data_IF_840545504406
#
_entry.id   IF_840545504406
#
_cell.length_a   1.000
_cell.length_b   1.000
_cell.length_c   1.000
_cell.angle_alpha   90.00
_cell.angle_beta   90.00
_cell.angle_gamma   90.00
#
_symmetry.space_group_name_H-M   'P 1'
#
loop_
_entity.id
_entity.type
_entity.pdbx_description
1 polymer ?
#
# COMPACT_ATOMS: atom_id res chain seq x y z
N UNK A 1 14.47 -13.40 12.66
CA UNK A 1 15.04 -14.00 11.73
C UNK A 1 14.68 -12.41 10.65
N UNK A 2 16.07 -12.30 10.33
CA UNK A 2 16.11 -10.81 9.09
C UNK A 2 16.42 -11.36 8.09
N UNK A 3 15.49 -11.23 6.99
CA UNK A 3 15.61 -11.18 5.08
C UNK A 3 16.72 -10.24 5.16
N UNK A 4 18.36 -10.22 5.25
CA UNK A 4 18.80 -9.48 3.64
C UNK A 4 18.53 -10.02 2.41
N UNK A 5 17.91 -8.80 2.24
CA UNK A 5 17.90 -8.88 0.76
C UNK A 5 19.30 -8.15 -0.12
N UNK A 6 20.36 -8.54 -0.79
CA UNK A 6 21.48 -7.17 -0.76
C UNK A 6 20.77 -7.24 -2.48
N UNK A 7 20.05 -6.03 -2.80
CA UNK A 7 20.04 -5.55 -3.87
C UNK A 7 21.32 -4.95 -4.37
N UNK A 8 21.58 -5.39 -5.31
CA UNK A 8 22.84 -5.19 -6.17
C UNK A 8 22.81 -3.50 -6.78
N UNK A 9 23.46 -2.95 -6.10
CA UNK A 9 22.97 -1.13 -6.43
C UNK A 9 23.43 -0.92 -8.49
N UNK A 10 23.58 -1.88 -9.03
CA UNK A 10 23.65 -2.08 -10.20
C UNK A 10 22.64 -2.50 -10.96
N UNK A 11 21.41 -3.07 -9.91
CA UNK A 11 20.00 -3.55 -10.44
C UNK A 11 19.25 -2.67 -10.91
N UNK A 12 19.79 -2.43 -12.14
CA UNK A 12 18.44 -1.91 -13.39
C UNK A 12 17.18 -2.21 -13.27
N UNK A 13 16.59 -2.00 -12.33
CA UNK A 13 15.12 -2.50 -12.04
C UNK A 13 14.52 -1.66 -13.23
N UNK A 14 14.10 -2.27 -14.27
CA UNK A 14 13.23 -1.68 -15.02
C UNK A 14 12.46 -0.70 -15.19
N UNK A 15 12.55 0.29 -15.42
CA UNK A 15 12.07 1.49 -15.09
C UNK A 15 10.27 1.42 -15.66
N UNK A 16 9.67 0.39 -15.68
CA UNK A 16 7.94 0.12 -16.02
C UNK A 16 7.68 1.43 -16.14
N UNK A 17 6.88 2.10 -16.90
CA UNK A 17 6.37 3.12 -17.15
C UNK A 17 4.97 2.96 -16.05
N UNK A 18 4.23 3.89 -15.04
CA UNK A 18 3.56 3.74 -14.55
C UNK A 18 2.24 2.81 -15.65
N UNK A 19 1.71 2.39 -15.44
CA UNK A 19 0.88 1.61 -16.10
C UNK A 19 -0.61 2.86 -16.58
N UNK A 20 -1.05 2.92 -17.33
CA UNK A 20 -2.02 4.02 -16.78
C UNK A 20 -3.54 3.91 -15.81
N UNK A 21 -3.61 2.88 -15.71
CA UNK A 21 -4.30 2.44 -15.27
C UNK A 21 -4.30 1.58 -13.83
N UNK A 22 -3.12 1.87 -13.44
CA UNK A 22 -2.46 1.19 -11.67
C UNK A 22 -3.56 2.19 -11.21
N UNK A 23 -3.91 1.51 -9.69
CA UNK A 23 -4.33 1.72 -8.50
C UNK A 23 -3.38 1.26 -7.38
N UNK A 24 -3.28 2.44 -6.23
CA UNK A 24 -2.76 1.65 -5.32
C UNK A 24 -3.53 2.00 -3.85
N UNK A 25 -3.36 0.62 -3.48
CA UNK A 25 -4.04 0.54 -2.30
C UNK A 25 -2.86 0.60 -0.91
N UNK A 26 -2.63 1.74 -0.23
CA UNK A 26 -2.11 1.55 0.93
C UNK A 26 -2.70 1.18 2.14
N UNK A 27 -2.28 -0.04 2.86
CA UNK A 27 -3.16 -0.49 3.79
C UNK A 27 -1.99 -0.27 5.58
N UNK A 28 -2.53 0.15 6.51
CA UNK A 28 -1.95 1.01 7.35
C UNK A 28 -2.67 0.50 8.97
N UNK A 29 -1.69 -0.21 9.54
CA UNK A 29 -2.21 0.04 11.05
C UNK A 29 -2.35 1.11 12.16
N UNK A 30 -3.61 1.27 12.48
CA UNK A 30 -3.65 2.34 13.59
C UNK A 30 -2.49 2.38 14.69
N UNK A 31 -2.10 1.19 15.32
CA UNK A 31 -1.23 1.33 16.25
C UNK A 31 0.31 0.87 15.69
N UNK A 32 0.56 1.17 14.24
CA UNK A 32 1.96 0.84 13.85
C UNK A 32 2.56 1.92 14.31
N UNK A 33 3.67 1.42 15.05
CA UNK A 33 4.61 2.22 16.00
C UNK A 33 6.03 2.10 15.01
N UNK A 34 6.35 1.33 13.64
CA UNK A 34 7.13 0.86 13.16
C UNK A 34 7.22 1.92 11.85
N UNK A 35 5.77 2.01 11.47
CA UNK A 35 5.75 3.12 10.25
C UNK A 35 4.26 3.76 10.53
N UNK A 36 4.83 5.01 11.74
CA UNK A 36 3.52 6.08 11.84
C UNK A 36 2.45 6.48 10.23
N UNK A 37 1.31 5.93 10.49
CA UNK A 37 0.63 6.46 9.53
C UNK A 37 0.69 7.73 8.77
N UNK A 38 0.86 8.78 9.47
CA UNK A 38 1.28 9.82 8.45
C UNK A 38 2.05 10.40 7.57
N UNK A 39 3.63 9.21 8.27
CA UNK A 39 4.44 9.44 7.95
C UNK A 39 4.34 8.36 6.26
N UNK A 40 3.51 7.33 6.09
CA UNK A 40 3.03 6.64 5.20
C UNK A 40 1.88 7.51 4.05
N UNK A 41 1.37 8.24 5.08
CA UNK A 41 0.35 9.10 4.05
C UNK A 41 0.86 10.35 3.53
N UNK A 42 1.91 10.80 3.99
CA UNK A 42 2.41 11.83 3.52
C UNK A 42 3.72 11.32 2.46
N UNK A 43 4.28 10.16 2.53
CA UNK A 43 5.16 9.76 1.32
C UNK A 43 4.35 9.35 0.06
N UNK A 44 2.99 9.35 0.31
CA UNK A 44 1.95 8.85 -0.92
C UNK A 44 1.03 10.23 -1.48
N UNK A 45 1.53 11.38 -0.97
CA UNK A 45 1.47 12.80 -1.36
C UNK A 45 1.87 13.39 -2.54
N UNK A 46 2.84 12.43 -3.17
CA UNK A 46 3.41 13.05 -4.47
C UNK A 46 2.81 13.42 -5.28
N UNK A 47 3.03 14.70 -5.58
CA UNK A 47 2.46 15.73 -6.82
C UNK A 47 2.45 14.66 -8.24
N UNK A 48 3.33 13.99 -8.28
CA UNK A 48 3.99 13.26 -9.40
C UNK A 48 3.19 11.91 -9.97
N UNK A 49 2.27 11.62 -8.77
CA UNK A 49 0.99 10.60 -8.57
C UNK A 49 -0.46 11.35 -8.69
N UNK A 50 -1.05 10.33 -10.16
CA UNK A 50 -2.61 10.52 -10.26
C UNK A 50 -3.67 10.22 -8.56
N UNK A 51 -3.49 11.09 -7.52
CA UNK A 51 -3.88 11.14 -6.23
C UNK A 51 -5.36 10.74 -6.47
N UNK A 52 -5.72 10.47 -7.31
CA UNK A 52 -7.62 9.96 -7.60
C UNK A 52 -7.10 8.93 -7.23
N UNK A 53 -6.50 7.89 -7.66
CA UNK A 53 -5.98 6.41 -8.01
C UNK A 53 -5.46 6.31 -6.67
N UNK A 54 -4.75 6.36 -5.79
CA UNK A 54 -3.88 6.43 -4.42
C UNK A 54 -4.94 6.74 -3.21
N UNK A 55 -4.97 5.08 -2.61
CA UNK A 55 -5.81 5.18 -1.49
C UNK A 55 -4.96 4.58 -0.14
N UNK A 56 -5.67 5.33 1.06
CA UNK A 56 -5.16 4.55 2.61
C UNK A 56 -6.32 4.40 3.13
N UNK A 57 -6.25 2.67 3.55
CA UNK A 57 -7.19 2.22 4.55
C UNK A 57 -6.31 2.05 5.85
N UNK A 58 -7.22 2.05 7.01
CA UNK A 58 -6.50 1.96 8.44
C UNK A 58 -7.26 1.08 8.65
N UNK A 59 -6.72 0.15 9.46
CA UNK A 59 -7.06 -1.20 10.26
C UNK A 59 -6.62 -1.28 11.63
N UNK A 60 -7.87 -1.72 12.53
CA UNK A 60 -7.52 -1.94 13.88
C UNK A 60 -6.17 -3.00 13.80
N UNK A 61 -5.15 -2.55 13.96
CA UNK A 61 -3.77 -3.56 14.37
C UNK A 61 -3.00 -2.63 14.29
N UNK A 62 -1.26 -3.12 14.74
CA UNK A 62 0.24 -2.74 14.66
C UNK A 62 0.54 -2.89 13.19
N UNK A 63 1.83 -3.51 13.31
CA UNK A 63 2.67 -3.34 12.12
C UNK A 63 2.40 -4.33 10.89
N UNK A 64 1.46 -5.39 11.51
CA UNK A 64 0.98 -6.54 10.72
C UNK A 64 -0.65 -6.66 10.69
N UNK A 65 -1.06 -5.46 10.45
CA UNK A 65 -2.77 -5.34 10.32
C UNK A 65 -3.22 -7.14 9.94
N UNK A 66 -2.66 -7.19 9.03
CA UNK A 66 -2.66 -8.82 8.34
C UNK A 66 -3.07 -10.48 8.79
N UNK A 67 -1.97 -10.01 10.00
CA UNK A 67 -1.88 -11.46 10.20
C UNK A 67 -3.21 -12.72 11.20
N UNK A 68 -4.29 -12.06 10.55
CA UNK A 68 -4.97 -12.91 11.66
C UNK A 68 -6.18 -13.41 10.26
N UNK A 69 -6.55 -14.69 10.15
CA UNK A 69 -7.89 -14.51 9.27
C UNK A 69 -9.21 -13.57 9.38
N UNK A 70 -9.26 -13.55 10.49
CA UNK A 70 -10.34 -12.22 10.77
C UNK A 70 -10.11 -10.91 10.26
N UNK A 71 -8.66 -10.48 9.61
CA UNK A 71 -8.14 -9.53 9.25
C UNK A 71 -8.46 -9.53 7.50
N UNK A 72 -8.57 -10.77 6.97
CA UNK A 72 -8.90 -11.22 5.81
C UNK A 72 -9.74 -10.78 4.71
N UNK A 73 -11.03 -10.67 5.35
CA UNK A 73 -12.34 -10.00 4.43
C UNK A 73 -12.39 -8.96 4.59
N UNK A 74 -11.65 -7.43 5.69
CA UNK A 74 -12.33 -6.44 5.38
C UNK A 74 -10.94 -6.09 4.47
N UNK A 75 -9.70 -6.78 4.52
CA UNK A 75 -8.69 -6.29 2.96
C UNK A 75 -9.37 -6.59 2.25
N UNK A 76 -9.99 -7.81 1.76
CA UNK A 76 -10.57 -8.07 0.53
C UNK A 76 -11.50 -7.08 0.47
N UNK A 77 -11.95 -6.67 1.08
CA UNK A 77 -13.18 -5.57 1.06
C UNK A 77 -12.76 -4.37 0.02
N UNK A 78 -12.03 -3.90 0.83
CA UNK A 78 -10.93 -2.78 0.30
C UNK A 78 -10.36 -2.94 -0.52
N UNK A 79 -9.85 -4.07 -1.02
CA UNK A 79 -9.13 -4.35 -2.59
C UNK A 79 -10.32 -4.20 -4.24
N UNK A 80 -11.47 -4.75 -3.16
CA UNK A 80 -12.58 -4.99 -4.44
C UNK A 80 -13.37 -3.42 -4.37
N UNK A 81 -12.95 -2.61 -3.65
CA UNK A 81 -13.32 -0.92 -3.71
C UNK A 81 -12.62 -0.45 -4.26
N UNK A 82 -11.65 -0.61 -4.13
CA UNK A 82 -10.37 0.18 -5.51
C UNK A 82 -10.96 -0.61 -6.77
N UNK A 83 -11.01 -1.85 -7.26
CA UNK A 83 -11.03 -2.52 -8.39
C UNK A 83 -12.19 -1.68 -9.09
N UNK A 84 -13.49 -2.22 -8.05
CA UNK A 84 -15.27 -1.53 -9.01
C UNK A 84 -14.75 -0.23 -9.18
N UNK A 85 -14.39 0.97 -9.20
CA UNK A 85 -14.60 2.29 -9.26
C UNK A 85 -14.00 2.58 -10.50
N UNK A 86 -13.11 1.74 -11.42
CA UNK A 86 -13.18 1.75 -12.59
C UNK A 86 -13.81 1.32 -13.47
N UNK A 87 -15.14 0.90 -13.34
CA UNK A 87 -15.85 0.29 -14.19
C UNK A 87 -17.04 0.75 -14.20
N UNK A 88 -17.45 2.64 -14.06
CA UNK A 88 -17.97 3.31 -13.99
C UNK A 88 -17.53 4.11 -15.15
#
# INVERSE_FOLDING_TARGET
MIWYFSIRRDAVIPKRSPQPETRLLSISGYYDFDVPLYSAVLSLQDPSLDQKRVRTTVFEGGHMTYQTEASRPKIRDALIKILRRGRA
#
